data_IF_270755582618
#
_entry.id   IF_270755582618
#
_cell.length_a   1.000
_cell.length_b   1.000
_cell.length_c   1.000
_cell.angle_alpha   90.00
_cell.angle_beta   90.00
_cell.angle_gamma   90.00
#
_symmetry.space_group_name_H-M   'P 1'
#
loop_
_entity.id
_entity.type
_entity.pdbx_description
1 polymer ?
#
# COMPACT_ATOMS: atom_id res chain seq x y z
N UNK A 1 2.45 -13.88 -24.17
CA UNK A 1 1.27 -13.06 -23.92
C UNK A 1 0.08 -13.88 -23.85
N UNK A 2 -0.10 -14.15 -22.83
CA UNK A 2 -1.82 -14.96 -22.24
C UNK A 2 -2.41 -13.56 -22.53
N UNK A 3 -3.81 -13.00 -23.54
CA UNK A 3 -4.69 -12.20 -22.67
C UNK A 3 -5.99 -12.58 -21.82
N UNK A 4 -5.96 -13.53 -21.82
CA UNK A 4 -6.76 -14.33 -20.62
C UNK A 4 -6.93 -13.91 -19.32
N UNK A 5 -5.90 -13.22 -18.75
CA UNK A 5 -5.89 -13.42 -17.01
C UNK A 5 -6.19 -12.26 -16.13
N UNK A 6 -7.76 -12.51 -16.08
CA UNK A 6 -8.70 -11.44 -15.20
C UNK A 6 -8.04 -11.85 -13.77
N UNK A 7 -7.28 -10.28 -13.29
CA UNK A 7 -6.56 -9.54 -12.56
C UNK A 7 -7.63 -9.19 -11.01
N UNK A 8 -7.98 -10.14 -10.24
CA UNK A 8 -8.79 -9.95 -9.06
C UNK A 8 -7.78 -8.56 -8.17
N UNK A 9 -9.04 -7.46 -8.61
CA UNK A 9 -8.21 -6.60 -7.61
C UNK A 9 -10.17 -6.19 -6.63
N UNK A 10 -9.80 -6.20 -5.56
CA UNK A 10 -10.84 -6.13 -4.47
C UNK A 10 -10.16 -4.93 -3.62
N UNK A 11 -10.66 -3.68 -3.41
CA UNK A 11 -10.72 -2.59 -2.33
C UNK A 11 -12.25 -2.52 -1.37
N UNK A 12 -12.46 -2.75 0.08
CA UNK A 12 -13.29 -2.17 0.53
C UNK A 12 -12.55 -1.58 1.70
N UNK A 13 -13.80 -0.15 2.18
CA UNK A 13 -13.47 0.23 3.45
C UNK A 13 -14.50 0.02 4.52
N UNK A 14 -13.86 -0.92 5.64
CA UNK A 14 -15.01 -1.36 6.80
C UNK A 14 -14.67 -0.27 7.81
N UNK A 15 -16.06 -0.15 8.24
CA UNK A 15 -15.79 0.69 9.69
C UNK A 15 -16.46 0.12 10.64
N UNK A 16 -15.12 -0.24 11.78
CA UNK A 16 -15.62 -1.18 13.14
C UNK A 16 -15.36 -0.79 14.24
N UNK A 17 -16.31 0.28 14.72
CA UNK A 17 -16.83 0.80 15.94
C UNK A 17 -15.65 1.16 16.36
N UNK A 18 -14.26 1.86 16.24
CA UNK A 18 -12.83 1.86 17.08
C UNK A 18 -12.11 1.89 16.05
N UNK A 19 -12.36 2.41 14.84
CA UNK A 19 -11.44 2.68 13.82
C UNK A 19 -11.98 2.03 12.23
N UNK A 20 -11.46 2.95 11.11
CA UNK A 20 -11.40 2.71 10.02
C UNK A 20 -10.71 1.56 9.32
N UNK A 21 -11.13 0.23 8.94
CA UNK A 21 -10.61 -0.40 8.45
C UNK A 21 -10.38 -0.57 6.95
N UNK A 22 -9.17 -0.62 6.23
CA UNK A 22 -9.04 -0.38 4.52
C UNK A 22 -8.72 -2.01 4.24
N UNK A 23 -8.97 -2.66 3.40
CA UNK A 23 -9.02 -4.02 2.85
C UNK A 23 -8.46 -3.84 1.39
N UNK A 24 -7.31 -4.06 0.87
CA UNK A 24 -7.08 -4.14 -0.23
C UNK A 24 -6.43 -5.41 -1.10
N UNK A 25 -6.99 -5.93 -1.72
CA UNK A 25 -6.20 -7.44 -2.50
C UNK A 25 -5.99 -7.17 -3.84
N UNK A 26 -4.30 -7.88 -3.96
CA UNK A 26 -4.20 -7.66 -5.40
C UNK A 26 -3.89 -9.08 -5.60
N UNK A 27 -4.24 -9.65 -6.59
CA UNK A 27 -3.78 -11.45 -6.94
C UNK A 27 -3.49 -11.52 -8.24
N UNK A 28 -2.17 -11.99 -8.53
CA UNK A 28 -1.64 -12.60 -9.86
C UNK A 28 -1.13 -13.73 -10.20
N UNK A 29 -0.28 -14.07 -10.91
CA UNK A 29 -0.18 -15.34 -10.66
C UNK A 29 1.32 -15.25 -10.17
N UNK A 30 2.16 -14.55 -10.79
CA UNK A 30 3.51 -14.58 -9.75
C UNK A 30 3.40 -13.26 -8.33
N UNK A 31 2.70 -12.95 -8.30
CA UNK A 31 2.46 -12.17 -7.34
C UNK A 31 1.62 -11.67 -6.21
N UNK A 32 1.14 -12.18 -5.16
CA UNK A 32 -0.13 -11.98 -4.18
C UNK A 32 0.35 -10.68 -3.29
N UNK A 33 -1.06 -9.99 -2.93
CA UNK A 33 -0.71 -8.63 -2.15
C UNK A 33 -1.96 -8.30 -1.33
N UNK A 34 -1.85 -8.59 -0.27
CA UNK A 34 -3.06 -8.17 1.16
C UNK A 34 -2.25 -6.71 1.96
N UNK A 35 -3.01 -5.68 1.73
CA UNK A 35 -2.52 -4.55 2.77
C UNK A 35 -3.82 -4.09 3.20
N UNK A 36 -3.67 -3.82 4.27
CA UNK A 36 -4.28 -3.88 5.89
C UNK A 36 -4.41 -2.06 6.16
N UNK A 37 -5.33 -1.57 6.55
CA UNK A 37 -4.55 -0.24 7.49
C UNK A 37 -5.99 0.17 7.96
N UNK A 38 -5.80 0.96 9.47
CA UNK A 38 -6.21 1.04 10.20
C UNK A 38 -6.53 3.04 10.42
N UNK A 39 -6.70 3.45 10.96
CA UNK A 39 -6.98 4.92 11.20
C UNK A 39 -7.33 5.08 12.57
N UNK A 40 -7.17 5.53 13.26
CA UNK A 40 -6.86 5.90 14.61
C UNK A 40 -6.85 7.47 14.91
N UNK A 41 -7.71 8.31 14.96
CA UNK A 41 -7.87 9.59 15.38
C UNK A 41 -7.51 10.28 17.06
N UNK A 42 -6.94 10.79 17.48
CA UNK A 42 -6.45 11.12 18.90
C UNK A 42 -6.72 12.29 19.57
N UNK A 43 -8.30 13.04 18.83
CA UNK A 43 -9.25 13.71 19.56
C UNK A 43 -8.24 15.20 19.26
N UNK A 44 -7.02 15.45 18.81
CA UNK A 44 -5.85 16.20 19.32
C UNK A 44 -6.10 17.09 17.85
N UNK A 45 -6.51 16.74 17.25
CA UNK A 45 -6.33 16.77 15.63
C UNK A 45 -5.18 15.98 14.89
N UNK A 46 -4.75 15.24 15.51
CA UNK A 46 -3.77 14.41 14.73
C UNK A 46 -4.59 12.46 14.59
N UNK A 47 -4.01 12.25 13.21
CA UNK A 47 -4.08 11.21 13.08
C UNK A 47 -3.09 10.12 12.79
N UNK A 48 -3.09 8.88 13.19
CA UNK A 48 -2.50 7.50 13.00
C UNK A 48 -2.65 7.04 12.08
N UNK A 49 -2.54 6.55 11.11
CA UNK A 49 -2.16 5.67 10.02
C UNK A 49 -1.35 4.23 9.80
N UNK A 50 -1.86 3.02 10.05
CA UNK A 50 -1.19 1.98 10.59
C UNK A 50 -0.93 1.46 9.43
N UNK A 51 -0.35 1.15 8.32
CA UNK A 51 -0.25 -0.10 7.41
C UNK A 51 0.33 -1.51 7.67
N UNK A 52 -0.46 -2.58 7.35
CA UNK A 52 0.10 -4.09 6.94
C UNK A 52 -0.04 -4.28 5.76
N UNK A 53 0.63 -4.69 5.08
CA UNK A 53 0.79 -5.59 3.67
C UNK A 53 1.93 -6.63 3.86
N UNK A 54 1.32 -7.55 3.47
CA UNK A 54 1.89 -9.23 3.08
C UNK A 54 1.70 -9.47 1.11
N UNK A 55 2.83 -9.66 1.39
CA UNK A 55 3.35 -10.32 -0.50
C UNK A 55 3.92 -11.36 -0.80
N UNK A 56 3.46 -11.93 -1.19
CA UNK A 56 3.94 -13.75 -1.54
C UNK A 56 4.36 -13.92 -3.02
N UNK A 57 5.61 -14.12 -3.50
CA UNK A 57 5.52 -14.02 -4.85
C UNK A 57 7.04 -13.51 -5.36
N UNK A 58 7.32 -13.04 -6.50
CA UNK A 58 8.33 -12.28 -7.04
C UNK A 58 8.22 -10.79 -7.16
N UNK A 59 8.06 -9.67 -7.14
CA UNK A 59 8.01 -8.29 -7.14
C UNK A 59 8.59 -7.98 -6.03
N UNK A 60 8.39 -6.04 -6.73
CA UNK A 60 8.54 -5.40 -5.46
C UNK A 60 6.99 -4.66 -4.94
N UNK A 61 7.06 -4.25 -3.82
CA UNK A 61 5.60 -3.61 -3.73
C UNK A 61 5.86 -2.31 -2.56
N UNK A 62 5.23 -1.16 -2.61
CA UNK A 62 5.26 -0.26 -1.66
C UNK A 62 3.89 0.27 -1.32
N UNK A 63 4.07 0.36 -0.37
CA UNK A 63 2.08 1.24 0.45
C UNK A 63 2.93 2.42 1.14
N UNK A 64 2.43 3.38 0.84
CA UNK A 64 2.88 4.99 1.20
C UNK A 64 1.67 5.93 1.58
N UNK A 65 1.98 6.94 2.22
CA UNK A 65 0.70 8.25 2.02
C UNK A 65 1.70 9.43 1.50
N UNK A 66 0.38 9.77 0.85
CA UNK A 66 0.92 11.18 -0.38
C UNK A 66 -0.29 12.05 -0.38
N UNK A 67 0.07 13.19 -0.80
CA UNK A 67 -0.68 14.34 -1.03
C UNK A 67 -1.81 13.76 -1.72
N UNK A 68 -2.98 14.57 -2.27
CA UNK A 68 -3.90 14.13 -2.93
C UNK A 68 -3.74 14.88 -4.28
N UNK A 69 -2.76 15.72 -4.44
CA UNK A 69 -1.40 16.12 -5.52
C UNK A 69 -0.93 15.11 -6.39
N UNK A 70 -0.70 14.18 -5.90
CA UNK A 70 0.60 13.47 -6.41
C UNK A 70 -0.29 12.68 -7.37
N UNK A 71 0.73 12.02 -8.86
CA UNK A 71 0.47 12.08 -10.09
C UNK A 71 0.49 10.84 -9.57
N UNK A 72 -0.25 9.71 -10.17
CA UNK A 72 -0.75 8.42 -10.32
C UNK A 72 0.54 7.98 -11.64
N UNK A 73 1.90 7.24 -11.46
CA UNK A 73 2.81 7.50 -12.88
C UNK A 73 3.51 6.05 -12.30
N UNK A 74 4.26 5.23 -12.87
CA UNK A 74 4.79 3.99 -13.12
C UNK A 74 6.64 4.48 -13.12
N UNK A 75 6.86 6.18 -13.31
CA UNK A 75 7.57 6.41 -13.38
C UNK A 75 9.07 6.59 -12.16
N UNK A 76 9.93 5.22 -11.99
CA UNK A 76 10.52 5.66 -10.38
C UNK A 76 11.71 7.29 -10.16
N UNK A 77 11.75 7.32 -11.30
CA UNK A 77 12.82 8.44 -11.00
C UNK A 77 12.24 9.46 -11.22
N UNK A 78 10.96 10.00 -11.69
CA UNK A 78 10.28 11.25 -11.73
C UNK A 78 9.62 11.17 -9.96
N UNK A 79 9.07 10.39 -9.48
CA UNK A 79 8.74 9.94 -8.14
C UNK A 79 9.60 10.55 -7.12
N UNK A 80 11.07 10.29 -7.04
CA UNK A 80 11.96 10.49 -6.24
C UNK A 80 12.22 12.53 -6.60
N UNK A 81 11.75 13.04 -7.41
CA UNK A 81 12.13 14.12 -7.61
C UNK A 81 10.98 15.27 -7.30
N UNK A 82 9.86 14.59 -7.64
CA UNK A 82 8.28 15.13 -6.88
C UNK A 82 8.27 15.15 -5.54
N UNK A 83 8.82 13.68 -4.25
CA UNK A 83 8.82 13.24 -3.10
C UNK A 83 9.54 14.10 -2.33
N UNK A 84 10.57 14.77 -3.06
CA UNK A 84 11.97 15.68 -2.51
C UNK A 84 11.28 16.95 -2.26
N UNK A 85 10.31 17.54 -3.16
CA UNK A 85 9.67 18.88 -3.14
C UNK A 85 8.36 18.90 -2.43
N UNK A 86 7.60 17.55 -3.04
CA UNK A 86 6.26 17.88 -1.64
C UNK A 86 6.25 17.32 -0.47
N UNK A 87 7.28 16.83 -0.08
CA UNK A 87 7.69 16.92 1.58
C UNK A 87 8.11 17.46 2.48
N UNK A 88 8.32 18.05 2.05
CA UNK A 88 8.42 20.01 2.70
C UNK A 88 6.92 20.49 3.21
N UNK A 89 5.61 20.17 2.14
CA UNK A 89 4.45 20.59 2.55
C UNK A 89 3.73 19.23 2.75
N UNK A 90 3.85 18.43 3.12
CA UNK A 90 3.40 16.92 3.57
C UNK A 90 3.52 16.80 4.99
N UNK A 91 2.07 17.24 5.84
CA UNK A 91 2.16 17.35 7.02
C UNK A 91 2.70 15.49 7.96
N UNK A 92 2.32 14.41 6.99
CA UNK A 92 2.29 12.98 7.45
C UNK A 92 3.72 12.45 7.85
N UNK A 93 4.58 12.16 8.67
CA UNK A 93 5.45 11.50 8.51
C UNK A 93 5.56 9.88 9.44
N UNK A 94 6.43 8.96 8.87
CA UNK A 94 6.71 7.87 9.40
C UNK A 94 6.91 7.75 10.72
N UNK A 95 6.47 7.18 11.44
CA UNK A 95 7.05 7.13 13.28
C UNK A 95 7.78 5.56 13.08
N UNK A 96 7.18 4.73 12.10
CA UNK A 96 8.00 3.18 12.43
C UNK A 96 7.86 2.46 11.21
N UNK A 97 8.72 1.35 10.62
CA UNK A 97 8.84 0.94 9.38
C UNK A 97 9.09 -0.57 9.85
N UNK A 98 8.84 -1.88 9.98
CA UNK A 98 9.11 -2.84 10.04
C UNK A 98 8.79 -3.57 8.58
N UNK A 99 9.97 -4.53 8.08
CA UNK A 99 10.27 -5.39 7.03
C UNK A 99 10.68 -6.53 7.51
N UNK A 100 10.28 -7.34 7.38
CA UNK A 100 10.47 -9.26 7.41
C UNK A 100 10.39 -9.31 6.18
N UNK A 101 11.35 -10.01 5.48
CA UNK A 101 11.45 -11.24 4.61
C UNK A 101 11.78 -12.05 4.69
N UNK A 102 11.22 -13.26 3.95
CA UNK A 102 11.42 -15.09 3.92
C UNK A 102 11.38 -15.12 2.66
N UNK A 103 12.62 -16.28 2.35
CA UNK A 103 12.58 -16.95 0.89
C UNK A 103 12.66 -18.85 1.13
N UNK A 104 11.50 -19.16 0.55
CA UNK A 104 11.31 -21.01 0.67
C UNK A 104 11.99 -20.51 -0.76
N UNK A 105 12.95 -21.61 -1.06
CA UNK A 105 13.42 -22.63 -2.10
C UNK A 105 12.19 -24.18 -1.70
N UNK A 106 12.09 -24.52 -3.23
CA UNK A 106 11.33 -25.84 -2.91
C UNK A 106 11.39 -26.08 -4.41
N UNK A 107 11.36 -27.15 -5.27
CA UNK A 107 11.47 -27.71 -6.43
C UNK A 107 9.79 -27.47 -7.02
N UNK A 108 10.18 -27.15 -8.14
CA UNK A 108 8.76 -26.75 -8.67
C UNK A 108 7.48 -27.74 -8.99
N UNK A 109 6.35 -27.68 -9.12
CA UNK A 109 5.30 -28.51 -8.74
C UNK A 109 4.95 -29.01 -10.63
N UNK A 110 5.32 -28.27 -11.77
CA UNK A 110 5.55 -29.07 -12.93
C UNK A 110 6.64 -29.53 -14.06
N UNK A 111 7.73 -28.67 -12.84
CA UNK A 111 9.04 -29.20 -13.64
C UNK A 111 10.15 -29.23 -11.96
N UNK A 112 10.63 -30.62 -11.59
CA UNK A 112 10.96 -31.15 -10.70
C UNK A 112 12.49 -30.85 -11.00
N UNK A 113 13.10 -30.51 -11.87
CA UNK A 113 14.37 -30.19 -12.45
C UNK A 113 14.73 -28.90 -12.05
N UNK A 114 13.28 -28.01 -11.86
CA UNK A 114 13.86 -26.62 -11.55
C UNK A 114 13.53 -26.19 -10.32
N UNK A 115 14.34 -24.96 -9.68
CA UNK A 115 13.68 -25.14 -8.74
C UNK A 115 13.27 -23.27 -8.33
N UNK A 116 12.12 -23.48 -7.75
CA UNK A 116 11.26 -22.27 -7.24
C UNK A 116 11.16 -22.04 -6.38
N UNK A 117 11.81 -20.42 -6.14
CA UNK A 117 11.72 -19.43 -5.04
C UNK A 117 10.88 -18.47 -5.29
N UNK A 118 10.41 -18.70 -3.72
CA UNK A 118 8.85 -18.39 -3.48
C UNK A 118 9.54 -16.79 -2.20
N UNK A 119 8.96 -15.70 -2.39
CA UNK A 119 9.58 -15.04 -1.62
C UNK A 119 7.87 -14.22 -0.47
N UNK A 120 8.28 -14.14 0.39
CA UNK A 120 7.54 -13.35 1.87
C UNK A 120 7.96 -12.43 2.14
N UNK A 121 7.04 -11.25 1.83
CA UNK A 121 7.09 -10.24 2.94
C UNK A 121 6.34 -9.72 3.26
N UNK A 122 6.38 -9.61 4.88
CA UNK A 122 5.71 -8.63 5.76
C UNK A 122 6.00 -7.53 6.30
N UNK A 123 5.40 -6.51 5.50
CA UNK A 123 5.61 -4.99 5.96
C UNK A 123 4.79 -4.16 6.75
N UNK A 124 5.07 -3.46 7.81
CA UNK A 124 4.30 -2.78 8.94
C UNK A 124 4.81 -1.29 8.96
N UNK A 125 3.91 -0.68 8.67
CA UNK A 125 4.74 0.69 8.71
C UNK A 125 3.05 2.04 9.46
N UNK A 126 3.92 2.63 10.53
CA UNK A 126 2.84 3.69 11.62
C UNK A 126 3.09 4.54 10.89
N UNK A 127 2.63 5.39 10.57
CA UNK A 127 2.21 7.10 10.79
C UNK A 127 1.77 7.95 10.76
N UNK A 128 2.17 9.16 11.45
CA UNK A 128 1.46 10.40 11.88
C UNK A 128 1.05 11.52 11.11
N UNK A 129 -0.08 11.95 11.15
CA UNK A 129 -0.32 13.09 10.12
C UNK A 129 -0.74 14.12 11.39
N UNK A 130 -0.15 15.20 11.24
CA UNK A 130 -0.37 16.55 12.09
C UNK A 130 -0.65 17.44 11.36
N UNK A 131 -1.72 18.38 11.85
CA UNK A 131 -2.43 19.76 11.56
C UNK A 131 -1.52 20.48 11.23
N UNK A 132 -1.81 21.30 9.67
CA UNK A 132 -3.08 21.25 9.00
C UNK A 132 -2.68 20.36 8.22
N UNK A 133 -3.41 19.58 7.81
CA UNK A 133 -3.84 18.55 6.55
C UNK A 133 -5.48 18.49 6.36
N UNK A 134 -5.51 18.66 4.65
CA UNK A 134 -6.99 18.47 4.36
C UNK A 134 -7.15 17.37 4.02
N UNK A 135 -6.57 16.41 2.92
CA UNK A 135 -6.83 15.11 2.89
C UNK A 135 -5.28 14.35 2.58
N UNK A 136 -5.44 12.87 2.74
CA UNK A 136 -4.24 11.98 2.83
C UNK A 136 -4.93 11.03 1.65
N UNK A 137 -3.73 10.39 0.63
CA UNK A 137 -4.18 9.38 -0.11
C UNK A 137 -2.84 8.31 0.71
N UNK A 138 -3.54 7.40 -0.03
CA UNK A 138 -3.10 5.91 0.30
C UNK A 138 -2.60 5.47 -1.62
N UNK A 139 -0.90 5.38 -1.36
CA UNK A 139 -0.35 4.96 -2.74
C UNK A 139 0.29 3.86 -2.69
N UNK A 140 -0.32 2.85 -3.67
CA UNK A 140 0.19 1.46 -3.80
C UNK A 140 1.20 1.16 -5.24
N UNK A 141 2.32 0.54 -4.99
CA UNK A 141 2.76 0.51 -6.42
C UNK A 141 3.43 -1.26 -6.22
N UNK A 142 2.35 -1.90 -7.47
CA UNK A 142 2.65 -3.24 -7.52
C UNK A 142 3.58 -3.50 -8.39
N UNK A 143 4.79 -4.02 -8.53
CA UNK A 143 5.99 -4.67 -9.71
C UNK A 143 6.10 -5.94 -9.43
N UNK A 144 5.08 -6.71 -10.40
CA UNK A 144 5.79 -8.25 -10.84
C UNK A 144 6.21 -8.23 -12.53
N UNK A 145 6.75 -9.08 -12.05
CA UNK A 145 7.46 -9.96 -13.27
C UNK A 145 6.61 -9.74 -14.84
N UNK A 146 5.07 -10.30 -14.11
CA UNK A 146 4.16 -10.17 -15.37
C UNK A 146 2.98 -9.31 -15.24
N UNK A 147 3.01 -8.02 -14.21
CA UNK A 147 2.23 -7.02 -14.20
C UNK A 147 2.16 -5.74 -13.48
N UNK A 148 2.28 -4.85 -14.02
CA UNK A 148 2.70 -3.50 -13.23
C UNK A 148 1.66 -2.92 -12.25
N UNK A 149 1.13 -2.69 -11.70
CA UNK A 149 0.31 -1.60 -11.08
C UNK A 149 0.55 -0.13 -10.50
N UNK A 150 -0.40 0.82 -10.23
CA UNK A 150 0.36 1.91 -9.23
C UNK A 150 -0.94 2.17 -9.18
N UNK A 151 -2.07 2.34 -7.95
CA UNK A 151 -2.66 3.34 -7.86
C UNK A 151 -2.77 4.03 -6.10
N UNK A 152 -3.89 5.03 -6.06
CA UNK A 152 -3.91 6.13 -5.79
C UNK A 152 -5.52 5.74 -5.16
N UNK A 153 -5.19 5.97 -3.73
CA UNK A 153 -6.78 5.65 -2.97
C UNK A 153 -6.91 6.69 -1.82
N UNK A 154 -8.07 7.92 -2.12
CA UNK A 154 -8.01 8.83 -1.52
C UNK A 154 -9.20 8.57 -0.03
N UNK A 155 -9.34 8.40 0.73
CA UNK A 155 -10.39 8.09 1.76
C UNK A 155 -11.08 9.42 1.92
N UNK A 156 -12.28 9.41 1.67
CA UNK A 156 -13.02 10.82 2.41
C UNK A 156 -12.96 11.13 3.78
N UNK A 157 -12.11 11.38 4.13
CA UNK A 157 -11.53 11.74 5.73
C UNK A 157 -12.38 13.64 6.26
N UNK A 158 -13.22 14.19 5.09
CA UNK A 158 -14.24 15.13 5.30
C UNK A 158 -15.45 15.19 5.96
N UNK A 159 -15.55 13.85 5.30
CA UNK A 159 -17.67 13.75 5.42
C UNK A 159 -17.88 13.32 7.39
N UNK A 160 -16.87 13.13 8.09
CA UNK A 160 -17.20 12.59 9.21
C UNK A 160 -17.43 14.46 10.28
N UNK A 161 -17.44 15.36 9.88
CA UNK A 161 -17.73 16.98 10.43
C UNK A 161 -18.75 17.13 9.73
N UNK A 162 -19.79 16.43 9.74
CA UNK A 162 -21.23 17.20 10.05
C UNK A 162 -21.44 17.91 11.16
N UNK A 163 -21.68 18.84 11.48
CA UNK A 163 -22.01 19.26 13.02
C UNK A 163 -23.55 19.08 12.54
N UNK A 164 -24.08 18.60 13.72
CA UNK A 164 -25.66 18.52 13.99
C UNK A 164 -25.61 19.07 15.71
#
# INVERSE_FOLDING_TARGET
MDPGQRIRHHSGIFSREFGEFALWIFLTVKLNLLITGKVVDHGNGSVSVFFQHNSTGRGNVSVSLVPPSKAVEFDLERQIFIEAKESKVFNCRVESEQVARASKTSLCAFDPGQTCRQEQTRSRAAWRCSPPFRAVCVYVTFDSSDYRLVQKVCPDYGARRRPA
#
